data_IF_189285194505
#
_entry.id   IF_189285194505
#
_cell.length_a   1.000
_cell.length_b   1.000
_cell.length_c   1.000
_cell.angle_alpha   90.00
_cell.angle_beta   90.00
_cell.angle_gamma   90.00
#
_symmetry.space_group_name_H-M   'P 1'
#
loop_
_entity.id
_entity.type
_entity.pdbx_description
1 polymer ?
#
# COMPACT_ATOMS: atom_id res chain seq x y z
N UNK A 1 -12.03 4.98 -20.06
CA UNK A 1 -11.60 4.20 -19.32
C UNK A 1 -10.71 4.68 -18.35
N UNK A 2 -11.04 4.97 -17.33
CA UNK A 2 -9.91 5.79 -16.14
C UNK A 2 -8.69 4.93 -16.23
N UNK A 3 -7.52 5.19 -16.65
CA UNK A 3 -6.62 4.60 -16.05
C UNK A 3 -5.82 4.85 -15.02
N UNK A 4 -5.71 4.02 -13.90
CA UNK A 4 -5.66 4.47 -12.48
C UNK A 4 -3.94 4.41 -12.40
N UNK A 5 -3.22 5.61 -12.36
CA UNK A 5 -2.11 6.05 -12.34
C UNK A 5 -1.42 5.56 -11.24
N UNK A 6 -0.56 4.45 -11.12
CA UNK A 6 -0.19 3.96 -9.70
C UNK A 6 1.35 4.72 -9.00
N UNK A 7 1.52 5.35 -10.30
CA UNK A 7 2.97 6.01 -10.22
C UNK A 7 2.55 7.66 -9.74
N UNK A 8 1.72 8.29 -9.81
CA UNK A 8 1.50 9.37 -9.11
C UNK A 8 0.88 9.95 -7.86
N UNK A 9 1.44 9.00 -6.86
CA UNK A 9 0.90 9.65 -5.47
C UNK A 9 1.77 10.55 -4.90
N UNK A 10 1.56 11.52 -4.94
CA UNK A 10 2.07 12.86 -3.56
C UNK A 10 1.86 12.53 -2.63
N UNK A 11 3.82 11.71 -2.25
CA UNK A 11 4.27 11.80 -1.23
C UNK A 11 4.72 12.81 -0.14
N UNK A 12 4.64 13.66 0.56
CA UNK A 12 5.58 14.59 1.57
C UNK A 12 6.47 13.10 1.93
N UNK A 13 7.63 14.32 2.08
CA UNK A 13 9.25 13.99 2.56
C UNK A 13 9.04 13.19 4.05
N UNK A 14 8.28 13.28 4.65
CA UNK A 14 8.16 12.50 5.79
C UNK A 14 7.52 10.93 5.65
N UNK A 15 6.45 11.16 4.34
CA UNK A 15 5.90 9.49 4.28
C UNK A 15 6.45 9.11 3.45
N UNK A 16 7.37 10.02 1.99
CA UNK A 16 8.36 8.86 1.44
C UNK A 16 9.46 8.52 2.49
N UNK A 17 9.98 9.12 3.36
CA UNK A 17 10.93 8.46 4.45
C UNK A 17 10.70 7.22 4.96
N UNK A 18 8.95 7.67 5.58
CA UNK A 18 8.45 6.15 6.82
C UNK A 18 8.46 4.71 5.38
N UNK A 19 7.60 5.39 4.61
CA UNK A 19 7.45 4.24 3.45
C UNK A 19 8.60 3.57 2.55
N UNK A 20 9.61 4.42 2.77
CA UNK A 20 10.89 3.62 1.94
C UNK A 20 11.48 3.11 3.36
N UNK A 21 11.35 2.83 4.14
CA UNK A 21 11.48 2.46 5.62
C UNK A 21 11.04 0.82 5.44
N UNK A 22 9.51 1.14 5.26
CA UNK A 22 8.93 0.17 5.46
C UNK A 22 8.73 -0.71 4.06
N UNK A 23 8.88 -0.15 3.20
CA UNK A 23 9.40 -1.13 1.55
C UNK A 23 10.68 -1.59 1.71
N UNK A 24 12.15 -1.03 2.29
CA UNK A 24 13.02 -1.89 2.45
C UNK A 24 12.92 -2.78 3.92
N UNK A 25 12.25 -3.44 4.52
CA UNK A 25 11.60 -4.23 5.63
C UNK A 25 10.89 -5.22 4.60
N UNK A 26 9.81 -4.72 4.03
CA UNK A 26 9.42 -5.78 3.60
C UNK A 26 10.11 -6.68 1.61
N UNK A 27 11.39 -6.09 1.45
CA UNK A 27 12.15 -6.32 0.23
C UNK A 27 12.65 -7.99 0.19
N UNK A 28 11.81 -8.96 -0.27
CA UNK A 28 12.32 -10.38 0.22
C UNK A 28 13.83 -10.27 -0.25
N UNK A 29 14.48 -10.01 -1.71
CA UNK A 29 15.73 -9.34 -1.77
C UNK A 29 16.28 -8.11 -2.56
N UNK A 30 17.82 -8.15 -3.32
CA UNK A 30 17.77 -7.41 -3.81
C UNK A 30 17.21 -7.23 -5.37
N UNK A 31 16.25 -8.17 -5.72
CA UNK A 31 15.34 -7.70 -6.55
C UNK A 31 14.53 -6.67 -6.81
N UNK A 32 14.06 -6.23 -5.96
CA UNK A 32 13.21 -5.14 -5.29
C UNK A 32 11.87 -5.35 -5.48
N UNK A 33 11.91 -6.80 -5.35
CA UNK A 33 10.12 -6.87 -5.11
C UNK A 33 10.28 -7.38 -3.59
N UNK A 34 8.62 -7.23 -3.16
CA UNK A 34 8.30 -7.24 -1.75
C UNK A 34 7.81 -8.49 -1.23
N UNK A 35 7.94 -9.28 -0.22
CA UNK A 35 7.91 -10.84 0.22
C UNK A 35 6.43 -10.70 0.44
N UNK A 36 5.49 -11.06 0.39
CA UNK A 36 4.13 -11.69 0.76
C UNK A 36 4.13 -11.64 2.14
N UNK A 37 4.94 -12.56 2.82
CA UNK A 37 4.65 -12.80 4.30
C UNK A 37 5.46 -11.49 5.31
N UNK A 38 6.38 -10.68 4.64
CA UNK A 38 6.13 -9.46 5.38
C UNK A 38 5.56 -8.17 5.11
N UNK A 39 5.18 -8.24 3.57
CA UNK A 39 3.74 -7.44 3.82
C UNK A 39 2.87 -7.84 4.30
N UNK A 40 2.39 -8.95 4.70
CA UNK A 40 1.40 -9.41 5.74
C UNK A 40 1.61 -9.06 7.20
N UNK A 41 3.04 -9.14 7.40
CA UNK A 41 2.85 -9.10 8.58
C UNK A 41 2.50 -7.45 9.19
N UNK A 42 3.41 -6.58 8.38
CA UNK A 42 3.20 -5.24 8.49
C UNK A 42 1.85 -4.86 8.38
N UNK A 43 0.96 -5.16 7.72
CA UNK A 43 -0.41 -5.39 7.93
C UNK A 43 -0.95 -5.59 8.81
N UNK A 44 -0.73 -6.72 9.34
CA UNK A 44 -0.73 -7.21 10.70
C UNK A 44 -0.49 -6.16 11.99
N UNK A 45 0.84 -5.70 11.25
CA UNK A 45 0.94 -4.59 12.54
C UNK A 45 0.82 -3.08 12.80
N UNK A 46 -0.16 -3.23 11.56
CA UNK A 46 -1.30 -1.96 11.55
C UNK A 46 -2.34 -2.03 12.18
N UNK A 47 -3.00 -2.94 13.23
CA UNK A 47 -4.05 -3.50 14.02
C UNK A 47 -5.15 -3.78 13.30
N UNK A 48 -5.21 -3.27 12.03
CA UNK A 48 -6.74 -3.40 11.18
C UNK A 48 -7.37 -4.83 11.16
N UNK A 49 -8.60 -4.44 11.09
CA UNK A 49 -9.08 -6.22 10.56
C UNK A 49 -9.26 -6.55 9.46
N UNK A 50 -9.18 -7.51 8.91
CA UNK A 50 -8.95 -8.33 8.11
C UNK A 50 -9.45 -8.11 6.86
N UNK A 51 -10.67 -7.69 7.29
CA UNK A 51 -11.36 -6.85 6.25
C UNK A 51 -11.01 -5.94 5.55
N UNK A 52 -10.59 -5.17 6.28
CA UNK A 52 -10.06 -3.79 5.57
C UNK A 52 -7.90 -4.36 4.85
N UNK A 53 -8.11 -4.95 5.31
CA UNK A 53 -6.34 -5.73 4.86
C UNK A 53 -6.75 -6.05 3.66
N UNK A 54 -7.92 -7.22 3.31
CA UNK A 54 -8.45 -7.81 2.03
C UNK A 54 -8.85 -6.80 1.43
N UNK A 55 -9.66 -5.43 1.43
CA UNK A 55 -10.11 -4.54 0.79
C UNK A 55 -8.72 -3.78 0.18
N UNK A 56 -8.15 -3.07 0.91
CA UNK A 56 -6.46 -2.83 0.49
C UNK A 56 -5.73 -3.77 -0.89
N UNK A 57 -5.48 -4.93 -0.19
CA UNK A 57 -5.07 -5.76 -1.27
C UNK A 57 -5.72 -6.10 -2.80
N UNK A 58 -7.10 -6.01 -2.54
CA UNK A 58 -8.48 -6.27 -3.66
C UNK A 58 -8.16 -4.75 -4.69
N UNK A 59 -8.08 -3.49 -3.96
CA UNK A 59 -8.42 -2.38 -4.33
C UNK A 59 -6.64 -1.92 -5.46
N UNK A 60 -5.54 -2.36 -4.23
CA UNK A 60 -4.47 -2.13 -5.19
C UNK A 60 -4.22 -3.62 -6.32
N UNK A 61 -4.53 -4.58 -6.93
CA UNK A 61 -4.78 -5.39 -7.06
C UNK A 61 -3.59 -6.15 -7.02
N UNK A 62 -3.17 -6.59 -6.29
CA UNK A 62 -2.45 -7.52 -5.78
C UNK A 62 -3.24 -9.22 -5.73
N UNK A 63 -3.94 -9.48 -5.59
CA UNK A 63 -4.43 -11.20 -5.83
C UNK A 63 -4.53 -11.33 -7.40
N UNK A 64 -4.49 -10.55 -8.32
CA UNK A 64 -4.34 -11.11 -10.11
C UNK A 64 -2.70 -10.97 -9.86
N UNK A 65 -1.68 -10.44 -9.06
CA UNK A 65 -0.64 -9.70 -9.60
C UNK A 65 0.41 -11.22 -8.64
N UNK A 66 -0.11 -11.45 -7.55
CA UNK A 66 0.16 -12.47 -6.74
C UNK A 66 1.61 -11.81 -5.75
N UNK A 67 1.89 -10.59 -6.10
CA UNK A 67 2.96 -9.82 -5.38
C UNK A 67 2.90 -8.48 -5.54
N UNK A 68 2.89 -7.33 -4.81
CA UNK A 68 3.09 -5.65 -4.86
C UNK A 68 4.53 -4.85 -5.09
N UNK A 69 4.43 -4.24 -6.11
CA UNK A 69 5.22 -3.51 -7.16
C UNK A 69 5.06 -2.32 -5.92
N UNK A 70 6.31 -2.00 -6.02
CA UNK A 70 6.77 -0.51 -4.87
C UNK A 70 5.93 0.65 -5.11
N UNK A 71 5.42 1.08 -6.55
CA UNK A 71 4.15 1.92 -6.55
C UNK A 71 2.90 1.52 -5.69
N UNK A 72 2.00 0.15 -5.95
CA UNK A 72 1.34 -0.37 -5.48
C UNK A 72 1.19 -0.51 -3.29
N UNK A 73 2.75 -0.43 -2.86
CA UNK A 73 2.69 -0.33 -1.76
C UNK A 73 2.76 0.77 -1.14
N UNK A 74 2.85 1.56 -1.74
CA UNK A 74 2.46 3.07 -1.15
C UNK A 74 1.80 3.30 -0.84
N UNK A 75 0.77 3.45 -2.01
CA UNK A 75 -0.41 3.58 -2.04
C UNK A 75 -1.37 2.63 -1.08
N UNK A 76 -0.88 1.25 -0.48
CA UNK A 76 -1.45 -0.28 0.27
C UNK A 76 -0.79 0.93 1.40
N UNK A 77 -0.17 1.30 1.58
CA UNK A 77 0.27 1.97 3.01
C UNK A 77 -0.83 3.38 3.25
N UNK A 78 -1.06 4.47 2.87
CA UNK A 78 -2.18 5.05 2.27
C UNK A 78 -3.55 5.04 2.85
N UNK A 79 -3.64 3.69 2.47
CA UNK A 79 -4.98 3.01 2.24
C UNK A 79 -4.83 2.78 3.83
N UNK A 80 -3.85 1.50 4.49
CA UNK A 80 -3.56 1.53 5.51
C UNK A 80 -3.85 2.76 6.79
N UNK A 81 -3.19 3.75 6.63
CA UNK A 81 -3.54 4.74 7.20
C UNK A 81 -4.76 5.64 7.55
N UNK A 82 -5.46 5.28 6.10
CA UNK A 82 -6.41 5.87 5.89
C UNK A 82 -7.50 4.99 6.67
N UNK A 83 -7.50 4.16 6.69
CA UNK A 83 -8.47 2.93 7.28
C UNK A 83 -8.41 3.25 8.81
N UNK A 84 -6.91 3.47 9.76
CA UNK A 84 -6.78 3.44 11.12
C UNK A 84 -7.17 4.79 11.22
N UNK A 85 -7.58 5.74 10.29
CA UNK A 85 -8.24 7.11 10.73
C UNK A 85 -9.94 7.23 10.43
N UNK A 86 -10.38 5.65 9.90
CA UNK A 86 -11.76 5.92 10.18
C UNK A 86 -12.46 6.43 8.64
N UNK A 87 -11.16 6.53 7.44
CA UNK A 87 -11.78 6.91 5.96
C UNK A 87 -11.68 5.63 5.34
N UNK A 88 -12.64 5.83 4.39
CA UNK A 88 -13.01 4.40 3.62
C UNK A 88 -11.76 4.08 2.66
N UNK A 89 -11.60 2.51 2.58
CA UNK A 89 -10.66 2.49 1.89
C UNK A 89 -10.67 2.28 0.33
N UNK A 90 -10.38 2.92 0.15
CA UNK A 90 -10.85 3.58 -1.84
C UNK A 90 -9.59 4.42 -2.40
N UNK A 91 -9.52 4.06 -3.61
CA UNK A 91 -8.19 4.78 -4.58
C UNK A 91 -8.34 5.86 -3.97
N UNK A 92 -9.88 6.50 -5.22
CA UNK A 92 -10.20 7.65 -5.26
C UNK A 92 -9.72 8.87 -3.74
N UNK A 93 -9.57 7.95 -2.42
CA UNK A 93 -9.65 8.64 -1.69
C UNK A 93 -8.07 8.81 -1.26
N UNK A 94 -7.05 8.24 -2.21
CA UNK A 94 -5.61 8.48 -1.89
C UNK A 94 -5.12 8.95 -2.76
N UNK A 95 -5.40 8.89 -4.34
CA UNK A 95 -5.18 9.60 -5.72
C UNK A 95 -5.59 11.25 -5.87
N UNK A 96 -6.52 11.20 -4.91
CA UNK A 96 -6.66 12.95 -5.23
C UNK A 96 -5.94 14.21 -4.78
N UNK A 97 -5.08 14.32 -4.85
CA UNK A 97 -3.99 15.22 -4.97
C UNK A 97 -4.48 16.21 -6.25
N UNK A 98 -5.08 17.01 -5.80
CA UNK A 98 -5.53 18.14 -6.44
C UNK A 98 -4.28 19.25 -7.62
#
# INVERSE_FOLDING_TARGET
MQGITWSFIPLNENEQRYYSGLHKLCQADTSGKLSASKVGELFKASQLPPESLHQITEVCGAKRLGYFGTAQFYVALKLLAAAQSGLPIRLESVTFGT
#
